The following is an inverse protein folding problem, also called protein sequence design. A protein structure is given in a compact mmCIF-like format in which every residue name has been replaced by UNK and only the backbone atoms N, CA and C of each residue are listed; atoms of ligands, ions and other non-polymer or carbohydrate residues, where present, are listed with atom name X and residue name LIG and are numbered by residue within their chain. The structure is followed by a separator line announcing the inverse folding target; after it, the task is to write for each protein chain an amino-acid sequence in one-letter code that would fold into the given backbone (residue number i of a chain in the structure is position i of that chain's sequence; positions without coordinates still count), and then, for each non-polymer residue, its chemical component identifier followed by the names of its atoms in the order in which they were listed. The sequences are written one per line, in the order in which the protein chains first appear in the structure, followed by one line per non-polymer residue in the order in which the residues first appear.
data_IF_072728620282
#
_entry.id   IF_072728620282
#
_cell.length_a   1.000
_cell.length_b   1.000
_cell.length_c   1.000
_cell.angle_alpha   90.00
_cell.angle_beta   90.00
_cell.angle_gamma   90.00
#
_symmetry.space_group_name_H-M   'P 1'
#
loop_
_entity.id
_entity.type
_entity.pdbx_description
1 polymer ?
#
# COMPACT_ATOMS: atom_id res chain seq x y z
N UNK A 1 -18.08 1.08 28.34
CA UNK A 1 -18.07 -0.06 27.63
C UNK A 1 -17.06 -0.96 27.25
N UNK A 2 -17.00 -1.96 27.59
CA UNK A 2 -15.77 -2.93 26.59
C UNK A 2 -16.60 -3.22 25.30
N UNK A 3 -15.45 -3.41 24.44
CA UNK A 3 -15.50 -3.72 23.32
C UNK A 3 -15.85 -4.84 23.01
N UNK A 4 -17.13 -5.42 22.40
CA UNK A 4 -17.28 -7.00 22.25
C UNK A 4 -16.01 -7.53 21.40
N UNK A 5 -15.48 -8.49 20.93
CA UNK A 5 -14.56 -9.39 20.46
C UNK A 5 -15.40 -10.47 19.31
N UNK A 6 -14.53 -10.13 18.32
CA UNK A 6 -15.70 -11.00 17.34
C UNK A 6 -16.09 -12.53 17.65
N UNK A 7 -15.48 -12.79 18.38
CA UNK A 7 -15.85 -14.50 19.05
C UNK A 7 -17.13 -13.99 19.81
N UNK A 8 -17.36 -12.97 20.57
CA UNK A 8 -18.51 -12.77 21.52
C UNK A 8 -19.38 -12.59 20.67
N UNK A 9 -19.38 -11.97 19.21
CA UNK A 9 -20.60 -11.21 18.71
C UNK A 9 -20.86 -12.54 17.80
N UNK A 10 -20.25 -13.46 17.55
CA UNK A 10 -20.74 -14.79 16.59
C UNK A 10 -21.39 -15.39 18.19
N UNK A 11 -20.93 -14.99 18.93
CA UNK A 11 -23.00 -15.73 20.18
C UNK A 11 -23.77 -15.16 19.80
N UNK A 12 -23.59 -13.48 19.90
CA UNK A 12 -25.22 -12.51 20.01
C UNK A 12 -25.71 -13.18 18.74
N UNK A 13 -25.20 -13.32 17.53
CA UNK A 13 -26.04 -13.68 16.23
C UNK A 13 -26.60 -14.70 16.61
N UNK A 14 -25.71 -15.97 16.87
CA UNK A 14 -26.14 -17.43 17.31
C UNK A 14 -27.43 -17.18 17.80
N UNK A 15 -27.37 -16.64 19.40
CA UNK A 15 -28.61 -16.39 20.09
C UNK A 15 -29.70 -15.69 20.22
N UNK A 16 -29.30 -14.61 19.22
CA UNK A 16 -30.41 -13.53 18.48
C UNK A 16 -31.33 -14.68 17.21
N UNK A 17 -30.97 -15.09 16.66
CA UNK A 17 -31.83 -16.23 16.05
C UNK A 17 -32.40 -17.65 16.65
N UNK A 18 -31.39 -18.38 17.50
CA UNK A 18 -32.27 -19.40 18.31
C UNK A 18 -33.18 -18.84 19.19
N UNK A 19 -34.06 -17.30 19.92
CA UNK A 19 -34.67 -16.94 20.05
C UNK A 19 -35.79 -16.26 18.99
N UNK A 20 -35.76 -16.38 17.63
CA UNK A 20 -36.65 -16.16 16.63
C UNK A 20 -36.82 -14.44 16.94
N UNK A 21 -35.74 -13.89 16.86
CA UNK A 21 -35.31 -12.32 16.09
C UNK A 21 -35.74 -11.55 17.57
N UNK A 22 -35.93 -12.17 18.57
CA UNK A 22 -36.07 -11.26 19.65
C UNK A 22 -34.69 -10.88 20.53
N UNK A 23 -35.24 -9.43 21.01
CA UNK A 23 -33.97 -8.96 21.01
C UNK A 23 -34.22 -8.89 23.11
N UNK A 24 -35.32 -9.07 23.50
CA UNK A 24 -35.61 -9.39 24.63
C UNK A 24 -34.85 -10.61 25.53
N UNK A 25 -34.92 -11.52 24.88
CA UNK A 25 -34.67 -12.71 25.21
C UNK A 25 -33.45 -13.07 24.61
N UNK A 26 -32.56 -12.49 23.92
CA UNK A 26 -31.39 -12.22 23.19
C UNK A 26 -30.94 -12.23 24.45
N UNK A 27 -31.26 -10.90 25.12
CA UNK A 27 -30.46 -10.07 26.45
C UNK A 27 -30.52 -10.98 27.39
N UNK A 28 -31.98 -11.80 27.58
CA UNK A 28 -31.74 -12.53 28.89
C UNK A 28 -30.48 -14.02 29.05
N UNK A 29 -31.03 -14.29 27.63
CA UNK A 29 -30.06 -15.81 27.29
C UNK A 29 -28.48 -14.95 27.28
N UNK A 30 -28.11 -13.71 26.78
CA UNK A 30 -26.99 -13.23 27.25
C UNK A 30 -26.36 -12.78 28.96
N UNK A 31 -27.14 -12.86 29.52
CA UNK A 31 -26.90 -12.92 30.61
C UNK A 31 -26.09 -14.15 31.45
N UNK A 32 -26.47 -15.14 31.12
CA UNK A 32 -25.62 -16.45 31.83
C UNK A 32 -24.50 -16.28 30.97
N UNK A 33 -23.91 -16.07 30.12
CA UNK A 33 -23.20 -16.17 29.05
C UNK A 33 -21.76 -14.52 29.49
N UNK A 34 -22.47 -13.90 29.33
CA UNK A 34 -21.84 -12.36 29.69
C UNK A 34 -21.28 -12.30 31.35
N UNK A 35 -22.47 -12.58 32.16
CA UNK A 35 -22.16 -11.61 33.16
C UNK A 35 -23.74 -11.04 33.47
N UNK A 36 -24.02 -9.93 34.15
CA UNK A 36 -25.29 -9.18 34.03
C UNK A 36 -24.86 -7.76 33.87
N UNK A 37 -23.49 -7.34 34.48
CA UNK A 37 -22.64 -6.09 33.69
C UNK A 37 -22.34 -6.23 32.02
N UNK A 38 -22.20 -7.25 31.59
CA UNK A 38 -21.71 -7.18 30.65
C UNK A 38 -22.41 -7.32 29.26
N UNK A 39 -23.99 -7.00 29.60
CA UNK A 39 -25.19 -7.44 28.39
C UNK A 39 -24.89 -6.44 27.38
N UNK A 40 -24.67 -6.66 26.04
CA UNK A 40 -24.75 -5.82 25.23
C UNK A 40 -25.76 -5.09 24.98
N UNK A 41 -26.29 -3.86 24.64
CA UNK A 41 -27.39 -2.85 24.82
C UNK A 41 -27.84 -3.20 23.47
N UNK A 42 -29.49 -3.30 23.76
CA UNK A 42 -30.65 -3.29 22.12
C UNK A 42 -29.53 -2.73 21.03
N UNK A 43 -29.04 -1.32 21.04
CA UNK A 43 -29.54 -1.10 19.95
C UNK A 43 -27.65 -1.51 19.18
N UNK A 44 -26.50 -1.84 20.61
CA UNK A 44 -25.19 -3.04 19.86
C UNK A 44 -26.20 -4.63 19.38
N UNK A 45 -26.94 -5.46 19.86
CA UNK A 45 -27.24 -6.25 19.58
C UNK A 45 -27.77 -6.35 17.53
N UNK A 46 -28.55 -4.99 17.89
CA UNK A 46 -29.06 -4.62 16.55
C UNK A 46 -28.31 -4.22 15.39
N UNK A 47 -27.30 -3.44 15.80
CA UNK A 47 -26.28 -2.94 14.74
C UNK A 47 -25.36 -4.52 14.44
N UNK A 48 -24.87 -5.09 15.59
CA UNK A 48 -24.36 -6.78 15.18
C UNK A 48 -25.42 -7.49 14.18
N UNK A 49 -26.25 -7.64 13.78
CA UNK A 49 -26.74 -8.16 13.51
C UNK A 49 -27.12 -7.69 12.05
N UNK A 50 -27.66 -6.62 11.96
CA UNK A 50 -27.30 -5.58 10.83
C UNK A 50 -26.11 -5.52 10.13
N UNK A 51 -25.46 -5.68 10.56
CA UNK A 51 -23.92 -5.56 10.21
C UNK A 51 -23.69 -7.22 9.78
N UNK A 52 -24.00 -8.02 10.25
CA UNK A 52 -24.09 -9.36 9.58
C UNK A 52 -25.51 -9.98 8.42
N UNK A 53 -26.11 -9.45 8.73
CA UNK A 53 -27.13 -9.32 7.61
C UNK A 53 -26.68 -8.66 6.44
N UNK A 54 -25.99 -7.66 6.38
CA UNK A 54 -25.84 -6.91 5.16
C UNK A 54 -23.59 -7.21 4.44
N UNK A 55 -23.50 -7.61 5.21
CA UNK A 55 -21.81 -7.59 5.42
C UNK A 55 -21.41 -9.23 5.45
N UNK A 56 -21.85 -10.23 6.01
CA UNK A 56 -21.82 -11.57 6.42
C UNK A 56 -20.57 -11.90 6.53
N UNK A 57 -20.09 -10.91 7.57
CA UNK A 57 -19.23 -10.88 8.38
C UNK A 57 -19.39 -10.37 10.16
N UNK A 58 -19.19 -10.99 11.22
CA UNK A 58 -18.76 -10.36 12.45
C UNK A 58 -17.69 -9.76 13.06
N UNK A 59 -16.87 -9.60 12.18
CA UNK A 59 -15.61 -8.54 11.84
C UNK A 59 -15.57 -7.27 12.05
N UNK A 60 -15.19 -6.13 12.68
CA UNK A 60 -14.96 -4.69 12.42
C UNK A 60 -15.00 -4.29 11.03
N UNK A 61 -16.11 -3.20 10.84
CA UNK A 61 -15.87 -3.09 9.66
C UNK A 61 -14.72 -2.07 9.38
N UNK A 62 -13.99 -2.52 7.90
CA UNK A 62 -12.85 -1.35 7.78
C UNK A 62 -13.40 0.06 7.80
N UNK A 63 -12.44 0.75 8.51
CA UNK A 63 -12.45 2.44 8.98
C UNK A 63 -11.95 3.20 7.43
N UNK A 64 -12.72 4.18 6.69
CA UNK A 64 -12.24 4.67 5.60
C UNK A 64 -10.82 5.43 6.17
N UNK A 65 -10.86 5.88 7.57
CA UNK A 65 -9.66 6.16 7.62
C UNK A 65 -10.12 8.07 7.57
N UNK A 66 -9.05 9.08 7.68
CA UNK A 66 -9.19 9.98 7.39
C UNK A 66 -8.59 10.58 6.02
N UNK A 67 -9.86 11.62 5.29
CA UNK A 67 -9.20 11.61 4.08
C UNK A 67 -7.77 12.20 3.34
N UNK A 68 -7.25 11.60 2.70
CA UNK A 68 -6.39 12.13 2.05
C UNK A 68 -6.40 13.48 1.31
N UNK A 69 -6.19 15.08 2.02
CA UNK A 69 -6.43 15.60 0.88
C UNK A 69 -5.57 16.64 0.15
N UNK A 70 -4.35 16.06 0.34
CA UNK A 70 -2.79 16.41 0.03
C UNK A 70 -2.30 15.20 -0.78
N UNK A 71 -2.24 14.40 -0.95
CA UNK A 71 -2.25 13.10 -1.64
C UNK A 71 -3.45 12.72 -2.30
N UNK A 72 -3.83 13.72 -3.00
CA UNK A 72 -4.84 13.15 -4.50
C UNK A 72 -4.52 12.33 -5.14
N UNK A 73 -5.56 11.99 -6.63
CA UNK A 73 -4.93 11.04 -7.30
C UNK A 73 -4.49 12.56 -8.57
N UNK A 74 -5.06 13.47 -8.39
CA UNK A 74 -4.56 14.84 -9.17
C UNK A 74 -2.99 15.07 -8.95
N UNK A 75 -2.84 15.39 -7.06
CA UNK A 75 -1.84 15.74 -7.00
C UNK A 75 -0.16 14.74 -7.45
N UNK A 76 -0.95 13.45 -7.51
CA UNK A 76 -0.07 12.45 -7.51
C UNK A 76 0.64 11.94 -9.06
N UNK A 77 -0.45 12.64 -10.08
CA UNK A 77 -0.20 12.54 -11.12
C UNK A 77 0.26 14.14 -12.01
N UNK A 78 0.18 15.18 -11.27
CA UNK A 78 1.02 16.61 -11.24
C UNK A 78 2.23 16.17 -11.04
N UNK A 79 2.35 15.61 -9.79
CA UNK A 79 3.96 14.97 -9.74
C UNK A 79 4.66 14.05 -10.44
N UNK A 80 4.06 13.29 -10.87
CA UNK A 80 4.37 12.03 -11.71
C UNK A 80 5.23 12.65 -13.39
N UNK A 81 4.32 13.27 -13.63
CA UNK A 81 4.08 14.16 -14.91
C UNK A 81 5.68 15.39 -14.93
N UNK A 82 5.27 16.12 -13.90
CA UNK A 82 6.39 16.71 -13.43
C UNK A 82 7.77 15.74 -13.27
N UNK A 83 7.93 14.69 -12.88
CA UNK A 83 9.48 14.10 -12.32
C UNK A 83 9.69 13.50 -13.91
N UNK A 84 8.43 12.95 -15.01
CA UNK A 84 8.99 12.44 -15.95
C UNK A 84 9.63 13.46 -17.38
N UNK A 85 8.83 14.79 -16.91
CA UNK A 85 9.50 15.71 -17.81
C UNK A 85 11.30 16.40 -17.53
N UNK A 86 11.09 16.37 -16.25
CA UNK A 86 12.44 16.88 -15.54
C UNK A 86 12.71 16.08 -14.12
N UNK A 87 13.34 14.61 -14.15
CA UNK A 87 13.89 14.51 -13.76
C UNK A 87 14.68 15.14 -12.07
N UNK A 88 15.90 15.80 -12.82
CA UNK A 88 16.84 16.78 -12.19
C UNK A 88 16.11 17.30 -10.98
N UNK A 89 14.94 18.11 -11.05
CA UNK A 89 14.33 19.01 -10.20
C UNK A 89 14.54 18.69 -8.81
N UNK A 90 14.88 19.21 -7.91
CA UNK A 90 15.12 19.06 -6.50
C UNK A 90 13.56 19.45 -6.43
N UNK A 91 12.97 18.56 -5.46
CA UNK A 91 11.96 18.23 -4.38
C UNK A 91 11.61 19.55 -4.02
N UNK A 92 12.61 20.80 -3.35
CA UNK A 92 11.81 21.67 -2.68
C UNK A 92 11.72 22.96 -4.46
N UNK A 93 12.43 22.88 -5.68
CA UNK A 93 11.70 23.38 -6.48
C UNK A 93 10.55 23.17 -7.16
N UNK A 94 10.48 21.69 -7.47
CA UNK A 94 8.98 21.58 -7.56
C UNK A 94 7.74 21.20 -6.80
N UNK A 95 8.12 21.47 -5.50
CA UNK A 95 7.33 22.01 -4.66
C UNK A 95 6.46 23.73 -4.68
N UNK A 96 7.80 24.34 -5.27
CA UNK A 96 7.66 25.56 -5.39
C UNK A 96 6.44 25.76 -6.71
N UNK A 97 6.78 25.12 -7.55
CA UNK A 97 6.24 24.85 -8.97
C UNK A 97 4.70 24.78 -8.91
N UNK A 98 4.66 23.58 -8.52
CA UNK A 98 3.37 22.47 -8.15
C UNK A 98 2.34 23.19 -6.62
N UNK A 99 2.91 24.27 -6.24
CA UNK A 99 2.01 24.60 -5.05
C UNK A 99 2.12 23.37 -4.13
N UNK A 100 2.24 22.53 -4.13
CA UNK A 100 2.12 21.53 -3.11
C UNK A 100 3.20 21.50 -1.91
N UNK A 101 2.91 21.31 -0.54
CA UNK A 101 4.09 20.93 0.34
C UNK A 101 4.85 20.01 -0.01
N UNK A 102 6.47 20.64 0.54
CA UNK A 102 7.36 19.16 0.10
C UNK A 102 7.40 18.23 0.47
N UNK A 103 6.91 18.32 2.08
CA UNK A 103 7.02 16.81 2.73
C UNK A 103 5.48 15.68 2.06
N UNK A 104 4.70 16.47 1.88
CA UNK A 104 3.63 15.75 0.73
C UNK A 104 4.11 14.74 -0.55
N UNK A 105 4.93 16.33 -1.43
CA UNK A 105 5.37 15.25 -2.73
C UNK A 105 6.76 14.21 -3.12
N UNK A 106 7.17 14.82 -1.43
CA UNK A 106 8.06 13.52 -1.22
C UNK A 106 7.49 12.05 -0.88
N UNK A 107 6.57 12.12 -0.20
CA UNK A 107 5.27 11.01 0.31
C UNK A 107 4.58 10.61 -0.97
N UNK A 108 4.19 11.45 -1.74
CA UNK A 108 3.75 10.90 -3.11
C UNK A 108 5.39 10.10 -3.89
N UNK A 109 6.48 10.84 -4.12
CA UNK A 109 7.35 10.19 -4.91
C UNK A 109 7.70 8.64 -4.28
N UNK A 110 8.06 8.74 -3.03
CA UNK A 110 8.78 7.70 -2.41
C UNK A 110 7.64 6.25 -1.86
N UNK A 111 6.12 7.12 -1.59
CA UNK A 111 5.16 6.00 -1.40
C UNK A 111 3.91 5.35 -2.17
N UNK A 112 3.84 6.53 -3.36
CA UNK A 112 2.30 5.98 -4.00
C UNK A 112 3.66 5.43 -5.51
N UNK A 113 4.32 6.64 -5.84
CA UNK A 113 5.17 6.07 -6.99
C UNK A 113 6.27 5.77 -6.88
N UNK A 114 6.72 5.04 -6.09
CA UNK A 114 7.85 4.24 -5.56
C UNK A 114 9.31 4.51 -6.41
N UNK A 115 9.41 6.14 -6.79
CA UNK A 115 10.59 6.38 -6.97
C UNK A 115 12.13 6.66 -5.86
N UNK A 116 12.87 6.07 -6.35
CA UNK A 116 14.46 5.63 -5.69
C UNK A 116 15.32 6.96 -6.30
N UNK A 117 15.93 7.54 -5.66
CA UNK A 117 16.96 8.46 -5.92
C UNK A 117 18.06 8.17 -6.82
N UNK A 118 17.93 8.61 -8.37
CA UNK A 118 19.40 8.51 -8.97
C UNK A 118 20.49 8.93 -8.68
N UNK A 119 21.42 8.23 -8.37
CA UNK A 119 22.81 8.68 -7.52
C UNK A 119 24.03 9.13 -8.86
N UNK A 120 23.97 10.07 -9.20
CA UNK A 120 24.99 10.39 -10.19
C UNK A 120 26.22 10.05 -9.87
N UNK A 121 26.25 8.53 -10.66
CA UNK A 121 28.27 8.29 -10.26
C UNK A 121 28.94 8.91 -11.70
N UNK A 122 30.17 9.59 -11.16
CA UNK A 122 31.28 10.42 -11.35
C UNK A 122 31.92 9.02 -12.42
N UNK A 123 31.36 9.14 -14.09
CA UNK A 123 32.41 8.56 -15.17
C UNK A 123 33.12 9.53 -15.80
N UNK A 124 33.89 8.51 -16.42
CA UNK A 124 34.96 9.21 -17.59
C UNK A 124 33.90 9.80 -18.49
N UNK A 125 34.12 10.49 -19.41
CA UNK A 125 33.34 10.98 -20.63
C UNK A 125 34.19 10.17 -21.93
N UNK A 126 33.03 9.24 -22.70
CA UNK A 126 32.85 8.86 -23.96
C UNK A 126 32.96 9.58 -24.88
N UNK A 127 33.55 9.77 -26.26
CA UNK A 127 34.02 10.69 -27.11
C UNK A 127 33.29 9.48 -28.24
N UNK A 128 32.75 10.17 -29.46
CA UNK A 128 31.87 9.61 -30.14
C UNK A 128 32.69 8.31 -30.68
N UNK A 129 33.93 8.23 -30.83
CA UNK A 129 35.05 7.05 -31.61
C UNK A 129 34.63 6.08 -30.07
N UNK A 130 34.36 6.68 -29.36
CA UNK A 130 34.69 5.21 -27.87
C UNK A 130 33.50 4.40 -28.12
N UNK A 131 32.10 5.12 -28.25
CA UNK A 131 30.83 4.28 -28.63
C UNK A 131 30.94 3.39 -29.67
N UNK A 132 31.82 3.73 -30.70
CA UNK A 132 31.99 2.63 -31.68
C UNK A 132 32.63 1.28 -31.29
N UNK A 133 33.55 1.85 -30.95
CA UNK A 133 34.87 0.54 -30.98
C UNK A 133 34.25 0.05 -29.37
N UNK A 134 33.34 0.69 -28.17
CA UNK A 134 33.44 -0.26 -27.33
C UNK A 134 31.94 -1.29 -27.86
N UNK A 135 30.82 -0.77 -28.74
CA UNK A 135 30.02 -1.40 -29.31
C UNK A 135 30.94 -2.81 -29.87
N UNK A 136 31.47 -2.69 -30.85
CA UNK A 136 32.48 -3.33 -31.43
C UNK A 136 33.04 -4.55 -30.79
N UNK A 137 33.58 -3.95 -29.82
CA UNK A 137 34.35 -4.70 -28.98
C UNK A 137 33.48 -5.85 -28.07
N UNK A 138 32.28 -5.01 -27.71
CA UNK A 138 31.28 -5.96 -26.84
C UNK A 138 30.65 -7.59 -27.79
N UNK A 139 30.05 -6.66 -29.20
CA UNK A 139 29.67 -8.07 -29.69
C UNK A 139 30.87 -8.66 -30.38
N UNK A 140 31.94 -8.41 -30.81
CA UNK A 140 32.97 -9.54 -30.65
C UNK A 140 33.11 -10.19 -29.70
N UNK A 141 33.09 -9.62 -28.35
CA UNK A 141 32.86 -10.56 -26.87
C UNK A 141 31.67 -11.70 -27.25
N UNK A 142 30.71 -11.04 -27.53
CA UNK A 142 29.75 -11.81 -27.41
C UNK A 142 29.54 -13.35 -28.36
N UNK A 143 30.25 -13.19 -29.25
CA UNK A 143 30.72 -13.63 -30.54
C UNK A 143 31.28 -14.94 -29.96
N UNK A 144 32.32 -14.60 -29.51
CA UNK A 144 33.27 -14.90 -28.77
C UNK A 144 33.23 -16.40 -27.68
N UNK A 145 32.51 -15.72 -27.47
CA UNK A 145 31.81 -16.48 -26.09
C UNK A 145 30.51 -17.61 -26.41
N UNK A 146 29.92 -17.15 -27.88
CA UNK A 146 29.40 -18.48 -28.23
C UNK A 146 30.38 -19.31 -28.92
N UNK A 147 31.45 -19.16 -29.55
CA UNK A 147 32.26 -20.28 -30.04
C UNK A 147 32.82 -20.79 -29.52
N UNK A 148 32.90 -20.24 -28.21
CA UNK A 148 33.82 -20.85 -27.28
C UNK A 148 33.24 -20.52 -25.49
N UNK A 149 32.43 -21.47 -25.30
CA UNK A 149 31.49 -21.59 -24.04
C UNK A 149 32.71 -21.36 -22.86
N UNK A 150 33.64 -21.76 -23.05
CA UNK A 150 35.25 -21.53 -21.91
C UNK A 150 35.59 -20.32 -22.07
N UNK A 151 35.55 -19.41 -22.84
CA UNK A 151 36.22 -18.20 -23.39
C UNK A 151 36.74 -17.60 -21.63
N UNK A 152 35.95 -17.49 -21.06
CA UNK A 152 35.99 -16.57 -19.73
C UNK A 152 36.95 -17.11 -19.00
N UNK A 153 37.61 -18.15 -19.30
CA UNK A 153 38.43 -18.55 -18.08
C UNK A 153 40.21 -18.39 -18.78
N UNK A 154 39.60 -17.91 -20.20
CA UNK A 154 41.10 -17.62 -20.84
C UNK A 154 41.52 -16.32 -20.76
N UNK A 155 40.64 -15.38 -19.86
CA UNK A 155 41.02 -13.87 -19.90
C UNK A 155 41.72 -13.68 -18.68
N UNK A 156 42.98 -13.62 -18.78
CA UNK A 156 43.94 -13.33 -17.67
C UNK A 156 43.48 -11.76 -17.58
N UNK A 157 43.56 -11.11 -16.00
CA UNK A 157 43.44 -9.66 -15.63
C UNK A 157 44.43 -9.49 -15.23
#
# INVERSE_FOLDING_TARGET
MERLTPQQRVIVVKIYYQYQSSVVQTQRGLRDIFGRNHVPSRSTILRIIKNFETLFTVADRSKSGRPRSARSNENTESVKNSVAENPETSVKRRAQELGINRQTIWTIMKKDLHFYPCKTQLTQELKESDHKQRRGWSTKLLQLNVDDPNFWQKLKW
#
